data_IF_364509668995
#
_entry.id   IF_364509668995
#
_cell.length_a   1.000
_cell.length_b   1.000
_cell.length_c   1.000
_cell.angle_alpha   90.00
_cell.angle_beta   90.00
_cell.angle_gamma   90.00
#
_symmetry.space_group_name_H-M   'P 1'
#
loop_
_entity.id
_entity.type
_entity.pdbx_description
1 polymer ?
#
# COMPACT_ATOMS: atom_id res chain seq x y z
N UNK A 1 -4.57 -18.02 -11.03
CA UNK A 1 -4.35 -16.99 -10.52
C UNK A 1 -3.59 -17.18 -9.08
N UNK A 2 -2.96 -16.13 -8.49
CA UNK A 2 -2.81 -16.20 -6.94
C UNK A 2 -3.55 -14.96 -6.31
N UNK A 3 -4.78 -15.03 -6.06
CA UNK A 3 -5.47 -14.22 -5.79
C UNK A 3 -5.26 -12.96 -4.64
N UNK A 4 -4.67 -13.96 -3.78
CA UNK A 4 -4.14 -12.81 -2.64
C UNK A 4 -2.75 -12.52 -3.24
N UNK A 5 -1.63 -12.54 -3.72
CA UNK A 5 -0.71 -11.80 -4.91
C UNK A 5 -1.48 -10.48 -5.22
N UNK A 6 -2.32 -11.17 -6.31
CA UNK A 6 -3.00 -9.94 -6.94
C UNK A 6 -3.70 -8.53 -6.06
N UNK A 7 -4.62 -9.13 -5.25
CA UNK A 7 -4.75 -7.64 -3.97
C UNK A 7 -3.65 -7.07 -3.31
N UNK A 8 -2.80 -7.96 -3.08
CA UNK A 8 -1.67 -7.29 -2.08
C UNK A 8 -0.59 -6.43 -3.65
N UNK A 9 -0.67 -6.58 -4.44
CA UNK A 9 0.10 -5.96 -5.77
C UNK A 9 -1.13 -4.99 -5.96
N UNK A 10 -2.37 -4.74 -6.18
CA UNK A 10 -3.23 -3.50 -6.30
C UNK A 10 -2.96 -2.96 -5.05
N UNK A 11 -3.48 -3.12 -3.69
CA UNK A 11 -3.13 -2.13 -2.71
C UNK A 11 -2.35 -1.22 -2.78
N UNK A 12 -0.69 -2.66 -2.66
CA UNK A 12 0.30 -1.74 -2.78
C UNK A 12 0.47 -0.31 -3.95
N UNK A 13 0.46 -1.06 -5.16
CA UNK A 13 0.09 0.31 -5.99
C UNK A 13 -1.03 1.14 -5.93
N UNK A 14 -1.85 1.05 -5.02
CA UNK A 14 -2.79 2.61 -5.10
C UNK A 14 -1.91 3.15 -3.94
N UNK A 15 -1.83 2.73 -3.14
CA UNK A 15 -0.61 3.10 -1.66
C UNK A 15 0.65 3.82 -2.30
N UNK A 16 1.25 3.56 -3.28
CA UNK A 16 2.44 4.18 -4.00
C UNK A 16 1.85 5.08 -4.64
N UNK A 17 0.27 5.18 -5.88
CA UNK A 17 0.16 6.22 -6.61
C UNK A 17 -0.68 7.05 -5.47
N UNK A 18 -1.49 6.97 -4.45
CA UNK A 18 -1.33 8.15 -3.37
C UNK A 18 -0.79 9.09 -2.96
N UNK A 19 0.92 8.57 -1.90
CA UNK A 19 2.12 8.73 -1.65
C UNK A 19 2.38 9.97 -2.66
N UNK A 20 2.69 9.49 -4.06
CA UNK A 20 3.05 10.52 -5.19
C UNK A 20 2.50 11.92 -5.57
N UNK A 21 0.69 11.52 -5.42
CA UNK A 21 -0.79 12.57 -5.54
C UNK A 21 -0.58 13.69 -4.74
N UNK A 22 -0.52 12.95 -3.01
CA UNK A 22 -0.88 14.02 -2.18
C UNK A 22 0.09 14.29 -1.56
N UNK A 23 1.30 13.72 -1.52
CA UNK A 23 2.58 13.95 -0.41
C UNK A 23 4.33 14.64 -1.76
N UNK A 24 3.51 13.97 -2.99
CA UNK A 24 4.52 15.19 -4.15
C UNK A 24 5.79 14.19 -3.91
N UNK A 25 5.79 13.05 -3.23
CA UNK A 25 7.15 12.08 -3.31
C UNK A 25 7.31 11.43 -4.71
N UNK A 26 8.42 11.48 -5.30
CA UNK A 26 9.14 10.32 -6.53
C UNK A 26 8.68 9.37 -6.04
N UNK A 27 8.90 7.70 -6.66
CA UNK A 27 8.53 6.77 -7.06
C UNK A 27 9.96 6.26 -5.94
N UNK A 28 11.06 6.34 -5.62
CA UNK A 28 12.25 5.83 -5.57
C UNK A 28 11.48 6.12 -3.53
N UNK A 29 11.45 7.35 -3.56
CA UNK A 29 11.19 7.82 -2.04
C UNK A 29 9.87 7.61 -1.16
N UNK A 30 8.65 7.22 -2.12
CA UNK A 30 7.69 6.53 -1.58
C UNK A 30 7.80 4.92 -1.79
N UNK A 31 8.64 4.51 -2.66
CA UNK A 31 9.04 2.97 -2.33
C UNK A 31 9.95 3.05 -0.96
N UNK A 32 10.56 3.66 -0.80
CA UNK A 32 11.27 3.69 -0.03
C UNK A 32 10.72 3.60 1.60
N UNK A 33 9.72 4.41 2.17
CA UNK A 33 8.73 4.64 2.91
C UNK A 33 7.83 3.26 2.91
N UNK A 34 7.65 2.91 1.74
CA UNK A 34 6.86 1.60 1.87
C UNK A 34 7.69 0.54 2.12
N UNK A 35 8.54 0.27 1.57
CA UNK A 35 9.82 -1.08 1.87
C UNK A 35 10.07 -0.85 3.43
N UNK A 36 9.84 0.08 4.10
CA UNK A 36 10.52 0.20 5.42
C UNK A 36 9.00 0.24 6.51
N UNK A 37 8.02 0.73 5.96
CA UNK A 37 6.92 0.93 7.22
C UNK A 37 5.63 0.90 6.98
N UNK A 38 5.30 -0.32 5.47
CA UNK A 38 4.16 -0.97 5.47
C UNK A 38 3.58 -1.88 6.14
N UNK A 39 2.76 -1.60 6.84
CA UNK A 39 2.09 -2.96 7.15
C UNK A 39 0.82 -3.16 6.09
N UNK A 40 0.28 -4.97 6.07
CA UNK A 40 -0.90 -4.95 5.44
C UNK A 40 -1.53 -6.18 6.63
N UNK A 41 -3.01 -5.50 6.08
CA UNK A 41 -3.93 -6.68 6.96
C UNK A 41 -4.61 -7.41 6.03
N UNK A 42 -5.37 -8.41 6.29
CA UNK A 42 -6.33 -9.29 5.93
C UNK A 42 -7.47 -8.65 5.85
N UNK A 43 -7.92 -8.33 5.17
CA UNK A 43 -9.20 -7.74 5.21
C UNK A 43 -10.45 -8.71 4.71
N UNK A 44 -10.28 -9.80 3.56
CA UNK A 44 -11.28 -10.69 3.41
C UNK A 44 -10.50 -11.86 2.82
N UNK A 45 -10.24 -13.06 3.11
CA UNK A 45 -9.63 -14.79 2.09
C UNK A 45 -10.52 -15.72 1.92
N UNK A 46 -11.99 -15.35 2.80
CA UNK A 46 -12.99 -16.49 2.67
C UNK A 46 -13.92 -17.01 1.22
N UNK A 47 -13.89 -15.89 0.68
CA UNK A 47 -14.83 -16.15 -0.74
C UNK A 47 -13.58 -15.60 -1.96
N UNK A 48 -14.35 -15.38 -3.64
CA UNK A 48 -13.33 -15.65 -4.30
C UNK A 48 -12.42 -13.83 -4.61
N UNK A 49 -13.28 -12.90 -3.66
CA UNK A 49 -12.45 -11.76 -3.62
C UNK A 49 -12.03 -11.35 -2.27
N UNK A 50 -10.98 -11.67 -2.58
CA UNK A 50 -9.65 -11.38 -1.43
C UNK A 50 -9.29 -9.82 -1.54
N UNK A 51 -9.27 -9.43 -0.18
CA UNK A 51 -8.87 -8.11 0.11
C UNK A 51 -7.72 -8.08 0.61
N UNK A 52 -6.83 -7.13 0.43
CA UNK A 52 -5.54 -6.47 1.15
C UNK A 52 -5.97 -5.30 1.42
N UNK A 53 -5.30 -4.47 2.34
CA UNK A 53 -5.38 -2.95 3.07
C UNK A 53 -3.87 -3.32 3.45
N UNK A 54 -3.38 -2.27 2.47
CA UNK A 54 -1.58 -1.45 2.96
C UNK A 54 -1.78 -0.41 3.67
N UNK A 55 -1.06 -0.21 4.95
CA UNK A 55 -1.72 0.69 5.62
C UNK A 55 -0.04 1.57 5.87
N UNK A 56 -0.06 2.83 6.11
CA UNK A 56 1.27 3.44 6.78
C UNK A 56 0.53 3.96 8.21
N UNK A 57 1.40 4.20 9.28
CA UNK A 57 1.21 5.09 10.52
C UNK A 57 1.47 6.36 9.49
N UNK A 58 0.95 7.27 10.08
CA UNK A 58 0.56 8.89 10.03
C UNK A 58 1.63 9.86 10.03
N UNK A 59 2.54 9.11 11.39
CA UNK A 59 3.92 9.75 11.80
C UNK A 59 4.59 9.51 10.98
N UNK A 60 4.72 8.81 9.73
CA UNK A 60 5.96 8.54 8.92
C UNK A 60 5.58 9.18 7.68
N UNK A 61 4.17 9.98 7.51
CA UNK A 61 4.02 10.81 6.58
C UNK A 61 5.05 12.25 6.17
N UNK A 62 5.08 12.27 5.11
CA UNK A 62 5.45 14.15 5.55
C UNK A 62 4.50 15.16 5.86
N UNK A 63 5.11 16.34 6.43
CA UNK A 63 3.93 17.51 6.56
C UNK A 63 3.92 17.56 5.25
N UNK A 64 2.12 18.10 5.30
CA UNK A 64 0.97 17.95 4.17
C UNK A 64 1.49 19.78 4.04
#
# INVERSE_FOLDING_TARGET
ARPLDQATQHATSEMLRWLQSEYGLDAAEANFILGMHVEYDVGNIYDPAFTMVCKLSKSVLPSR
#
